data_IF_068016312911
#
_entry.id   IF_068016312911
#
_cell.length_a   1.000
_cell.length_b   1.000
_cell.length_c   1.000
_cell.angle_alpha   90.00
_cell.angle_beta   90.00
_cell.angle_gamma   90.00
#
_symmetry.space_group_name_H-M   'P 1'
#
loop_
_entity.id
_entity.type
_entity.pdbx_description
1 polymer ?
2 non-polymer ?
3 non-polymer ?
4 non-polymer ?
5 non-polymer ?
6 water ?
#
# COMPACT_ATOMS: atom_id res chain seq x y z
N UNK A 1 -23.91 -14.58 -17.45
CA UNK A 1 -22.62 -14.04 -17.88
C UNK A 1 -22.15 -12.89 -16.99
N UNK A 2 -21.26 -13.22 -16.05
CA UNK A 2 -20.66 -12.20 -15.20
C UNK A 2 -20.04 -11.07 -16.03
N UNK A 3 -20.27 -9.83 -15.64
CA UNK A 3 -19.53 -8.68 -16.18
C UNK A 3 -18.26 -8.52 -15.38
N UNK A 4 -17.13 -8.38 -16.07
CA UNK A 4 -15.84 -8.39 -15.39
C UNK A 4 -15.13 -7.04 -15.38
N UNK A 5 -14.59 -6.68 -14.24
CA UNK A 5 -13.72 -5.53 -14.15
C UNK A 5 -12.32 -6.01 -13.80
N UNK A 6 -11.35 -5.73 -14.69
CA UNK A 6 -9.98 -6.13 -14.46
C UNK A 6 -9.13 -4.92 -14.08
N UNK A 7 -8.48 -5.02 -12.93
CA UNK A 7 -7.65 -3.93 -12.43
C UNK A 7 -6.22 -4.42 -12.40
N UNK A 8 -5.38 -3.87 -13.28
CA UNK A 8 -3.99 -4.33 -13.41
C UNK A 8 -3.05 -3.40 -12.67
N UNK A 9 -2.27 -3.94 -11.73
CA UNK A 9 -1.50 -3.09 -10.85
C UNK A 9 0.03 -3.14 -11.06
N UNK A 10 0.50 -4.04 -11.92
CA UNK A 10 1.92 -4.04 -12.25
C UNK A 10 2.26 -2.88 -13.19
N UNK A 11 3.34 -2.15 -12.90
CA UNK A 11 3.91 -1.13 -13.80
C UNK A 11 4.47 -1.79 -15.04
N UNK A 12 4.73 -3.09 -15.01
CA UNK A 12 5.35 -3.75 -16.15
C UNK A 12 4.29 -4.13 -17.18
N UNK A 13 4.69 -4.19 -18.45
CA UNK A 13 3.78 -4.48 -19.54
C UNK A 13 3.81 -5.94 -19.96
N UNK A 14 4.42 -6.23 -21.12
CA UNK A 14 4.52 -7.60 -21.60
C UNK A 14 5.23 -8.51 -20.59
N UNK A 15 6.12 -7.92 -19.79
CA UNK A 15 6.96 -8.66 -18.86
C UNK A 15 6.31 -8.90 -17.50
N UNK A 16 5.16 -8.28 -17.26
CA UNK A 16 4.45 -8.51 -16.01
C UNK A 16 3.88 -9.92 -16.01
N UNK A 17 4.29 -10.72 -15.04
CA UNK A 17 3.70 -12.03 -14.88
C UNK A 17 2.29 -11.91 -14.30
N UNK A 18 2.10 -11.00 -13.36
CA UNK A 18 0.78 -10.92 -12.72
C UNK A 18 -0.25 -10.53 -13.80
N UNK A 19 0.08 -9.53 -14.60
CA UNK A 19 -0.75 -9.12 -15.75
C UNK A 19 -0.97 -10.28 -16.72
N UNK A 20 0.11 -10.96 -17.10
CA UNK A 20 0.01 -12.04 -18.07
C UNK A 20 -0.94 -13.14 -17.61
N UNK A 21 -0.80 -13.53 -16.35
CA UNK A 21 -1.63 -14.61 -15.81
C UNK A 21 -3.10 -14.20 -15.75
N UNK A 22 -3.35 -12.96 -15.36
CA UNK A 22 -4.71 -12.45 -15.32
C UNK A 22 -5.29 -12.43 -16.74
N UNK A 23 -4.45 -12.11 -17.73
CA UNK A 23 -4.90 -12.06 -19.12
C UNK A 23 -5.21 -13.48 -19.63
N UNK A 24 -4.45 -14.46 -19.14
CA UNK A 24 -4.79 -15.84 -19.43
C UNK A 24 -6.20 -16.13 -18.93
N UNK A 25 -6.49 -15.74 -17.69
CA UNK A 25 -7.82 -15.97 -17.15
C UNK A 25 -8.90 -15.26 -18.00
N UNK A 26 -8.66 -13.99 -18.34
CA UNK A 26 -9.67 -13.21 -19.06
C UNK A 26 -9.95 -13.78 -20.45
N UNK A 27 -8.90 -14.10 -21.19
CA UNK A 27 -9.07 -14.71 -22.51
C UNK A 27 -9.87 -16.01 -22.39
N UNK A 28 -9.47 -16.87 -21.47
CA UNK A 28 -10.18 -18.13 -21.28
C UNK A 28 -11.63 -17.85 -20.92
N UNK A 29 -11.86 -16.85 -20.09
CA UNK A 29 -13.24 -16.52 -19.72
C UNK A 29 -14.03 -16.08 -20.97
N UNK A 30 -13.39 -15.25 -21.79
CA UNK A 30 -13.95 -14.74 -23.03
C UNK A 30 -14.34 -15.88 -23.98
N UNK A 31 -13.47 -16.87 -24.12
CA UNK A 31 -13.74 -18.04 -24.96
C UNK A 31 -15.02 -18.75 -24.52
N UNK A 32 -15.26 -18.83 -23.21
CA UNK A 32 -16.45 -19.51 -22.72
C UNK A 32 -17.67 -18.58 -22.66
N UNK A 33 -17.43 -17.27 -22.73
CA UNK A 33 -18.52 -16.29 -22.64
C UNK A 33 -18.34 -15.15 -23.64
N UNK A 34 -18.54 -15.44 -24.94
CA UNK A 34 -18.33 -14.49 -26.04
C UNK A 34 -19.04 -13.16 -25.83
N UNK A 35 -20.22 -13.18 -25.20
CA UNK A 35 -20.98 -11.94 -24.98
C UNK A 35 -20.68 -11.21 -23.66
N UNK A 36 -19.76 -11.75 -22.86
CA UNK A 36 -19.45 -11.18 -21.54
C UNK A 36 -18.72 -9.85 -21.70
N UNK A 37 -19.03 -8.90 -20.82
CA UNK A 37 -18.35 -7.61 -20.87
C UNK A 37 -17.11 -7.64 -20.00
N UNK A 38 -16.01 -7.13 -20.52
CA UNK A 38 -14.78 -7.02 -19.76
C UNK A 38 -14.27 -5.59 -19.82
N UNK A 39 -14.15 -4.96 -18.65
CA UNK A 39 -13.57 -3.63 -18.58
C UNK A 39 -12.21 -3.69 -17.89
N UNK A 40 -11.26 -2.93 -18.39
CA UNK A 40 -9.92 -2.89 -17.81
C UNK A 40 -9.63 -1.51 -17.21
N UNK A 41 -9.14 -1.53 -15.98
CA UNK A 41 -8.77 -0.31 -15.28
C UNK A 41 -7.28 -0.39 -14.94
N UNK A 42 -6.47 0.41 -15.63
CA UNK A 42 -5.04 0.37 -15.40
C UNK A 42 -4.63 1.21 -14.18
N UNK A 43 -3.99 0.58 -13.20
CA UNK A 43 -3.50 1.32 -12.03
C UNK A 43 -1.98 1.13 -11.84
N UNK A 44 -1.36 0.39 -12.75
CA UNK A 44 0.07 0.14 -12.68
C UNK A 44 0.90 1.01 -13.61
N UNK A 45 0.47 1.09 -14.87
CA UNK A 45 1.19 1.85 -15.86
C UNK A 45 0.65 3.27 -15.98
N UNK A 46 -0.31 3.59 -15.13
CA UNK A 46 -0.94 4.91 -15.06
C UNK A 46 -0.82 5.43 -13.63
N UNK A 47 -0.32 6.66 -13.45
CA UNK A 47 -0.27 7.14 -12.06
C UNK A 47 -1.68 7.51 -11.58
N UNK A 48 -2.23 6.73 -10.68
CA UNK A 48 -3.53 7.04 -10.09
C UNK A 48 -3.39 7.99 -8.89
N UNK A 49 -4.10 9.12 -8.93
CA UNK A 49 -4.06 10.15 -7.86
C UNK A 49 -4.19 9.55 -6.46
N UNK A 50 -3.32 9.98 -5.55
CA UNK A 50 -3.46 9.63 -4.13
C UNK A 50 -4.67 10.36 -3.55
N UNK A 51 -5.18 9.89 -2.42
CA UNK A 51 -6.22 10.62 -1.70
C UNK A 51 -5.62 11.90 -1.12
N UNK A 52 -6.31 13.03 -1.31
CA UNK A 52 -5.82 14.32 -0.83
C UNK A 52 -6.70 14.84 0.29
N UNK A 53 -6.32 15.97 0.89
CA UNK A 53 -7.17 16.54 1.91
C UNK A 53 -8.52 16.97 1.33
N UNK A 54 -8.52 17.47 0.10
CA UNK A 54 -9.77 17.91 -0.52
C UNK A 54 -10.70 16.71 -0.75
N UNK A 55 -10.12 15.56 -1.10
CA UNK A 55 -10.90 14.34 -1.26
C UNK A 55 -11.57 13.96 0.06
N UNK A 56 -10.79 13.97 1.13
CA UNK A 56 -11.34 13.65 2.46
C UNK A 56 -12.51 14.58 2.81
N UNK A 57 -12.30 15.89 2.65
CA UNK A 57 -13.36 16.87 2.96
C UNK A 57 -14.62 16.61 2.15
N UNK A 58 -14.46 16.23 0.88
CA UNK A 58 -15.64 16.03 0.05
C UNK A 58 -16.31 14.72 0.40
N UNK A 59 -15.50 13.66 0.50
CA UNK A 59 -16.03 12.32 0.70
C UNK A 59 -16.75 12.19 2.03
N UNK A 60 -16.37 13.02 3.01
CA UNK A 60 -16.93 12.92 4.35
C UNK A 60 -17.83 14.09 4.72
N UNK A 61 -18.15 14.92 3.74
CA UNK A 61 -19.07 16.04 3.90
C UNK A 61 -20.38 15.55 4.50
N UNK A 62 -20.79 16.14 5.64
CA UNK A 62 -22.02 15.69 6.33
C UNK A 62 -23.31 15.92 5.54
N UNK A 63 -23.35 16.89 4.65
CA UNK A 63 -24.48 17.02 3.70
C UNK A 63 -23.98 16.82 2.27
N UNK A 64 -23.82 15.55 1.86
CA UNK A 64 -23.22 15.27 0.55
C UNK A 64 -23.85 16.02 -0.63
N UNK A 65 -25.18 16.14 -0.69
CA UNK A 65 -25.83 16.79 -1.82
C UNK A 65 -25.50 18.28 -1.91
N UNK A 66 -24.85 18.80 -0.87
CA UNK A 66 -24.50 20.22 -0.84
C UNK A 66 -23.05 20.49 -1.26
N UNK A 67 -22.34 19.46 -1.70
CA UNK A 67 -20.97 19.65 -2.17
C UNK A 67 -20.96 20.68 -3.29
N UNK A 68 -20.03 21.63 -3.22
CA UNK A 68 -19.81 22.54 -4.33
C UNK A 68 -19.43 21.74 -5.59
N UNK A 69 -19.46 22.40 -6.73
CA UNK A 69 -19.01 21.79 -7.98
C UNK A 69 -17.52 21.42 -7.91
N UNK A 70 -16.75 22.22 -7.18
CA UNK A 70 -15.34 21.91 -6.98
C UNK A 70 -15.15 20.63 -6.20
N UNK A 71 -15.93 20.46 -5.14
CA UNK A 71 -15.88 19.22 -4.35
C UNK A 71 -16.28 18.00 -5.19
N UNK A 72 -17.31 18.16 -6.02
CA UNK A 72 -17.72 17.07 -6.90
C UNK A 72 -16.58 16.70 -7.85
N UNK A 73 -15.88 17.71 -8.35
CA UNK A 73 -14.71 17.49 -9.19
C UNK A 73 -13.66 16.69 -8.44
N UNK A 74 -13.51 16.97 -7.14
CA UNK A 74 -12.52 16.23 -6.34
C UNK A 74 -12.90 14.74 -6.24
N UNK A 75 -14.19 14.42 -6.38
CA UNK A 75 -14.66 13.03 -6.29
C UNK A 75 -14.97 12.37 -7.65
N UNK A 76 -14.77 13.10 -8.73
CA UNK A 76 -15.19 12.61 -10.04
C UNK A 76 -14.49 11.30 -10.43
N UNK A 77 -13.17 11.24 -10.25
CA UNK A 77 -12.44 10.00 -10.55
C UNK A 77 -12.95 8.87 -9.67
N UNK A 78 -13.10 9.15 -8.38
CA UNK A 78 -13.62 8.17 -7.43
C UNK A 78 -14.97 7.64 -7.90
N UNK A 79 -15.90 8.54 -8.27
CA UNK A 79 -17.19 8.14 -8.78
C UNK A 79 -17.08 7.23 -10.01
N UNK A 80 -16.14 7.55 -10.90
CA UNK A 80 -15.92 6.71 -12.08
C UNK A 80 -15.41 5.33 -11.68
N UNK A 81 -14.48 5.30 -10.75
CA UNK A 81 -13.87 4.06 -10.31
C UNK A 81 -14.87 3.17 -9.57
N UNK A 82 -15.68 3.79 -8.72
CA UNK A 82 -16.71 3.07 -7.99
C UNK A 82 -17.76 2.51 -8.96
N UNK A 83 -18.16 3.35 -9.91
CA UNK A 83 -19.13 2.95 -10.92
C UNK A 83 -18.70 1.71 -11.66
N UNK A 84 -17.43 1.63 -12.02
CA UNK A 84 -16.88 0.45 -12.71
C UNK A 84 -17.09 -0.82 -11.87
N UNK A 85 -16.89 -0.69 -10.58
CA UNK A 85 -17.06 -1.77 -9.63
C UNK A 85 -18.53 -2.18 -9.52
N UNK A 86 -19.40 -1.20 -9.34
CA UNK A 86 -20.83 -1.49 -9.31
C UNK A 86 -21.30 -2.19 -10.59
N UNK A 87 -20.75 -1.80 -11.72
CA UNK A 87 -21.15 -2.41 -12.99
C UNK A 87 -20.72 -3.87 -13.10
N UNK A 88 -19.74 -4.28 -12.30
CA UNK A 88 -19.13 -5.60 -12.47
C UNK A 88 -19.72 -6.67 -11.53
N UNK A 89 -19.62 -7.93 -11.96
CA UNK A 89 -19.99 -9.04 -11.09
C UNK A 89 -18.76 -9.64 -10.46
N UNK A 90 -17.69 -9.70 -11.27
CA UNK A 90 -16.41 -10.27 -10.84
C UNK A 90 -15.30 -9.26 -11.01
N UNK A 91 -14.54 -9.09 -9.95
CA UNK A 91 -13.40 -8.20 -9.96
C UNK A 91 -12.15 -9.04 -10.04
N UNK A 92 -11.29 -8.72 -10.99
CA UNK A 92 -10.00 -9.37 -11.11
C UNK A 92 -8.93 -8.34 -10.87
N UNK A 93 -8.13 -8.53 -9.84
CA UNK A 93 -6.98 -7.67 -9.58
C UNK A 93 -5.67 -8.41 -9.88
N UNK A 94 -4.85 -7.88 -10.78
CA UNK A 94 -3.53 -8.45 -10.99
C UNK A 94 -2.55 -7.58 -10.23
N UNK A 95 -1.69 -8.19 -9.43
CA UNK A 95 -0.71 -7.40 -8.68
C UNK A 95 0.59 -8.11 -8.35
N UNK A 96 1.72 -7.39 -8.52
CA UNK A 96 2.98 -7.85 -7.91
C UNK A 96 2.90 -7.77 -6.40
N UNK A 97 3.80 -8.47 -5.73
CA UNK A 97 4.15 -8.13 -4.35
C UNK A 97 5.33 -7.17 -4.42
N UNK A 98 5.14 -5.97 -3.89
CA UNK A 98 6.20 -4.95 -3.87
C UNK A 98 6.46 -4.63 -2.42
N UNK A 99 7.65 -4.97 -1.94
CA UNK A 99 8.02 -4.70 -0.55
C UNK A 99 6.96 -5.17 0.45
N UNK A 100 6.54 -6.43 0.28
CA UNK A 100 5.65 -7.09 1.22
C UNK A 100 4.25 -6.52 1.20
N UNK A 101 4.00 -5.63 0.25
CA UNK A 101 2.63 -5.19 0.00
C UNK A 101 2.38 -5.07 -1.52
N UNK A 102 1.41 -4.23 -1.90
CA UNK A 102 1.07 -4.02 -3.31
C UNK A 102 1.72 -2.72 -3.79
N UNK A 103 1.83 -2.54 -5.13
CA UNK A 103 2.31 -1.27 -5.65
C UNK A 103 1.42 -0.11 -5.21
N UNK A 104 2.03 1.06 -5.06
CA UNK A 104 1.32 2.19 -4.46
C UNK A 104 0.08 2.57 -5.28
N UNK A 105 0.14 2.42 -6.60
CA UNK A 105 -1.02 2.70 -7.44
C UNK A 105 -2.26 1.88 -7.10
N UNK A 106 -2.04 0.63 -6.67
CA UNK A 106 -3.15 -0.23 -6.30
C UNK A 106 -3.73 0.23 -4.97
N UNK A 107 -2.85 0.65 -4.07
CA UNK A 107 -3.29 1.19 -2.80
C UNK A 107 -4.12 2.44 -3.08
N UNK A 108 -3.68 3.27 -4.03
CA UNK A 108 -4.44 4.49 -4.33
C UNK A 108 -5.81 4.14 -4.91
N UNK A 109 -5.88 3.09 -5.72
CA UNK A 109 -7.17 2.65 -6.28
C UNK A 109 -8.14 2.29 -5.17
N UNK A 110 -7.64 1.50 -4.22
CA UNK A 110 -8.44 1.15 -3.04
C UNK A 110 -8.90 2.39 -2.29
N UNK A 111 -7.99 3.32 -2.03
CA UNK A 111 -8.35 4.56 -1.33
C UNK A 111 -9.41 5.40 -2.04
N UNK A 112 -9.50 5.27 -3.37
CA UNK A 112 -10.55 5.97 -4.14
C UNK A 112 -11.92 5.29 -4.09
N UNK A 113 -11.96 3.97 -3.92
CA UNK A 113 -13.23 3.25 -4.06
C UNK A 113 -13.91 2.86 -2.74
N UNK A 114 -13.23 3.08 -1.62
CA UNK A 114 -13.87 2.89 -0.32
C UNK A 114 -14.47 4.25 0.04
N UNK A 115 -15.79 4.38 -0.15
CA UNK A 115 -16.47 5.68 -0.10
C UNK A 115 -17.68 5.68 0.83
N UNK A 116 -17.67 6.56 1.82
CA UNK A 116 -18.77 6.64 2.76
C UNK A 116 -20.09 6.86 2.03
N UNK A 117 -21.11 6.11 2.41
CA UNK A 117 -22.42 6.21 1.80
C UNK A 117 -22.48 5.62 0.40
N UNK A 118 -21.36 5.11 -0.11
CA UNK A 118 -21.37 4.53 -1.46
C UNK A 118 -20.97 3.05 -1.48
N UNK A 119 -19.78 2.72 -0.96
CA UNK A 119 -19.38 1.33 -0.88
C UNK A 119 -19.32 0.82 0.56
N UNK A 120 -19.49 1.73 1.52
CA UNK A 120 -19.72 1.37 2.91
C UNK A 120 -20.48 2.48 3.61
N UNK A 121 -21.07 2.16 4.75
CA UNK A 121 -21.73 3.18 5.56
C UNK A 121 -21.56 2.84 7.02
N UNK A 122 -22.17 3.65 7.88
CA UNK A 122 -22.10 3.41 9.32
C UNK A 122 -23.26 4.08 10.02
N UNK A 123 -23.64 3.55 11.18
CA UNK A 123 -24.54 4.25 12.08
C UNK A 123 -23.81 4.38 13.41
N UNK A 124 -24.24 5.32 14.25
CA UNK A 124 -23.67 5.45 15.59
C UNK A 124 -24.50 4.69 16.61
N UNK A 125 -23.96 3.59 17.10
CA UNK A 125 -24.58 2.84 18.20
C UNK A 125 -23.76 3.16 19.44
N UNK A 126 -23.54 4.46 19.68
CA UNK A 126 -22.68 4.93 20.75
C UNK A 126 -23.09 4.40 22.12
N UNK A 128 -19.92 4.70 19.27
CA UNK A 128 -19.35 3.51 18.66
C UNK A 128 -19.89 3.25 17.26
N UNK A 129 -19.24 3.84 16.26
CA UNK A 129 -19.62 3.67 14.87
C UNK A 129 -19.68 2.19 14.46
N UNK A 130 -20.76 1.81 13.79
CA UNK A 130 -20.91 0.43 13.32
C UNK A 130 -20.96 0.40 11.80
N UNK A 131 -19.95 -0.20 11.18
CA UNK A 131 -19.81 -0.15 9.72
C UNK A 131 -20.58 -1.24 8.99
N UNK A 132 -21.03 -0.91 7.78
CA UNK A 132 -21.76 -1.86 6.94
C UNK A 132 -21.28 -1.73 5.48
N UNK A 133 -21.01 -2.87 4.84
CA UNK A 133 -20.57 -2.89 3.44
C UNK A 133 -21.76 -2.69 2.51
N UNK A 134 -21.57 -2.02 1.37
CA UNK A 134 -22.70 -1.72 0.49
C UNK A 134 -22.62 -2.45 -0.84
N UNK A 135 -21.52 -3.15 -1.08
CA UNK A 135 -21.41 -3.98 -2.27
C UNK A 135 -22.00 -5.36 -1.99
N UNK A 136 -22.83 -5.84 -2.89
CA UNK A 136 -23.41 -7.16 -2.73
C UNK A 136 -23.37 -7.94 -4.03
N UNK A 137 -23.30 -9.26 -3.93
CA UNK A 137 -23.35 -10.13 -5.09
C UNK A 137 -22.08 -10.14 -5.92
N UNK A 138 -21.00 -9.59 -5.37
CA UNK A 138 -19.75 -9.55 -6.12
C UNK A 138 -18.74 -10.58 -5.64
N UNK A 139 -17.77 -10.90 -6.50
CA UNK A 139 -16.69 -11.81 -6.16
C UNK A 139 -15.41 -11.18 -6.65
N UNK A 140 -14.29 -11.55 -6.06
CA UNK A 140 -13.00 -11.07 -6.52
C UNK A 140 -12.02 -12.23 -6.77
N UNK A 141 -11.19 -12.06 -7.78
CA UNK A 141 -10.06 -12.95 -8.03
C UNK A 141 -8.79 -12.11 -8.00
N UNK A 142 -7.85 -12.48 -7.13
CA UNK A 142 -6.58 -11.80 -7.04
C UNK A 142 -5.50 -12.70 -7.64
N UNK A 143 -4.85 -12.20 -8.69
CA UNK A 143 -3.79 -12.91 -9.37
C UNK A 143 -2.51 -12.18 -9.04
N UNK A 144 -1.59 -12.87 -8.37
CA UNK A 144 -0.37 -12.20 -7.90
C UNK A 144 0.90 -12.96 -8.24
N UNK A 145 2.01 -12.23 -8.34
CA UNK A 145 3.31 -12.81 -8.64
C UNK A 145 4.30 -12.25 -7.64
N UNK A 146 5.18 -13.11 -7.12
CA UNK A 146 6.14 -12.73 -6.10
C UNK A 146 7.53 -13.19 -6.50
N UNK A 147 8.54 -12.39 -6.18
CA UNK A 147 9.91 -12.72 -6.54
C UNK A 147 10.42 -13.92 -5.75
N UNK A 148 10.13 -13.94 -4.46
CA UNK A 148 10.57 -15.01 -3.57
C UNK A 148 9.55 -16.11 -3.36
N UNK A 149 9.74 -16.90 -2.31
CA UNK A 149 8.85 -18.02 -2.04
C UNK A 149 8.38 -18.03 -0.61
N UNK A 150 7.33 -18.81 -0.34
CA UNK A 150 6.83 -19.00 1.01
C UNK A 150 5.95 -17.91 1.60
N UNK A 151 5.34 -17.08 0.75
CA UNK A 151 4.44 -16.03 1.25
C UNK A 151 2.98 -16.49 1.35
N UNK A 152 2.69 -17.68 0.84
CA UNK A 152 1.35 -18.24 0.89
C UNK A 152 1.06 -18.94 2.21
N UNK A 153 -0.14 -19.51 2.36
CA UNK A 153 -0.50 -20.20 3.60
C UNK A 153 0.46 -21.34 3.89
N UNK A 154 0.92 -21.44 5.14
CA UNK A 154 1.89 -22.46 5.52
C UNK A 154 3.32 -22.05 5.24
N UNK A 155 3.49 -21.07 4.35
CA UNK A 155 4.81 -20.64 3.94
C UNK A 155 5.64 -20.12 5.10
N UNK A 156 6.95 -20.25 4.96
CA UNK A 156 7.90 -19.76 5.95
C UNK A 156 7.78 -18.25 6.17
N UNK A 157 7.40 -17.53 5.11
CA UNK A 157 7.31 -16.08 5.16
C UNK A 157 5.86 -15.59 5.15
N UNK A 158 4.94 -16.45 5.57
CA UNK A 158 3.53 -16.05 5.53
C UNK A 158 3.24 -14.77 6.29
N UNK A 159 3.84 -14.61 7.47
CA UNK A 159 3.53 -13.45 8.29
C UNK A 159 4.01 -12.15 7.66
N UNK A 160 4.94 -12.24 6.70
CA UNK A 160 5.44 -11.04 6.03
C UNK A 160 4.51 -10.59 4.91
N UNK A 161 3.53 -11.42 4.58
CA UNK A 161 2.68 -11.11 3.43
C UNK A 161 1.59 -10.10 3.77
N UNK A 162 1.78 -8.85 3.34
CA UNK A 162 0.78 -7.80 3.55
C UNK A 162 0.24 -7.30 2.22
N UNK A 163 0.23 -8.19 1.23
CA UNK A 163 -0.26 -7.84 -0.08
C UNK A 163 -1.67 -8.39 -0.21
N UNK A 164 -1.79 -9.64 -0.65
CA UNK A 164 -3.13 -10.20 -0.85
C UNK A 164 -3.95 -10.40 0.43
N UNK A 165 -3.30 -10.77 1.54
CA UNK A 165 -4.12 -10.86 2.77
C UNK A 165 -4.73 -9.51 3.11
N UNK A 166 -4.00 -8.43 2.85
CA UNK A 166 -4.51 -7.08 3.12
C UNK A 166 -5.62 -6.68 2.14
N UNK A 167 -5.42 -6.98 0.86
CA UNK A 167 -6.47 -6.79 -0.14
C UNK A 167 -7.77 -7.48 0.25
N UNK A 168 -7.66 -8.70 0.78
CA UNK A 168 -8.84 -9.48 1.13
C UNK A 168 -9.62 -8.72 2.21
N UNK A 169 -8.87 -8.16 3.16
CA UNK A 169 -9.45 -7.40 4.26
C UNK A 169 -10.13 -6.09 3.79
N UNK A 170 -9.49 -5.36 2.90
CA UNK A 170 -10.04 -4.09 2.41
C UNK A 170 -11.31 -4.33 1.57
N UNK A 171 -11.26 -5.33 0.69
CA UNK A 171 -12.40 -5.70 -0.13
C UNK A 171 -13.57 -6.22 0.73
N UNK A 172 -13.25 -7.03 1.74
CA UNK A 172 -14.27 -7.51 2.67
C UNK A 172 -15.01 -6.37 3.34
N UNK A 173 -14.29 -5.30 3.64
CA UNK A 173 -14.88 -4.14 4.29
C UNK A 173 -16.01 -3.51 3.45
N UNK A 174 -15.91 -3.60 2.13
CA UNK A 174 -16.96 -2.99 1.30
C UNK A 174 -17.94 -4.03 0.77
N UNK A 175 -17.72 -5.30 1.14
CA UNK A 175 -18.74 -6.31 0.95
C UNK A 175 -18.36 -7.43 0.02
N UNK A 176 -17.13 -7.40 -0.49
CA UNK A 176 -16.65 -8.49 -1.32
C UNK A 176 -15.92 -9.53 -0.48
N UNK A 177 -16.65 -10.54 0.00
CA UNK A 177 -16.01 -11.54 0.85
C UNK A 177 -15.75 -12.88 0.15
N UNK A 178 -16.31 -13.06 -1.04
CA UNK A 178 -15.90 -14.20 -1.86
C UNK A 178 -14.65 -13.85 -2.67
N UNK A 179 -13.49 -14.18 -2.13
CA UNK A 179 -12.22 -13.80 -2.72
C UNK A 179 -11.30 -15.00 -2.92
N UNK A 180 -10.83 -15.17 -4.15
CA UNK A 180 -9.90 -16.25 -4.45
C UNK A 180 -8.54 -15.66 -4.80
N UNK A 181 -7.49 -16.29 -4.30
CA UNK A 181 -6.13 -15.85 -4.58
C UNK A 181 -5.37 -16.92 -5.36
N UNK A 182 -4.78 -16.50 -6.48
CA UNK A 182 -3.94 -17.40 -7.27
C UNK A 182 -2.56 -16.74 -7.33
N UNK A 183 -1.55 -17.45 -6.81
CA UNK A 183 -0.22 -16.88 -6.67
C UNK A 183 0.85 -17.69 -7.40
N UNK A 184 1.74 -16.98 -8.09
CA UNK A 184 2.96 -17.58 -8.61
C UNK A 184 4.12 -17.07 -7.76
N UNK A 185 5.04 -17.96 -7.41
CA UNK A 185 6.21 -17.56 -6.63
C UNK A 185 7.52 -17.96 -7.30
N UNK A 186 8.62 -17.40 -6.79
CA UNK A 186 9.94 -17.70 -7.28
C UNK A 186 10.38 -16.89 -8.49
N UNK A 187 9.72 -15.77 -8.76
CA UNK A 187 9.96 -15.05 -10.00
C UNK A 187 11.38 -14.51 -10.10
N UNK A 188 12.01 -14.24 -8.97
CA UNK A 188 13.36 -13.70 -8.99
C UNK A 188 14.38 -14.75 -9.39
N UNK A 189 14.25 -15.93 -8.82
CA UNK A 189 15.16 -17.03 -9.13
C UNK A 189 14.85 -17.60 -10.50
N UNK A 190 13.60 -17.49 -10.92
CA UNK A 190 13.16 -18.06 -12.18
C UNK A 190 13.38 -19.56 -12.21
N UNK A 191 14.29 -20.01 -13.08
CA UNK A 191 14.59 -21.42 -13.21
C UNK A 191 13.35 -22.17 -13.65
N UNK A 192 13.25 -23.44 -13.25
CA UNK A 192 12.13 -24.26 -13.67
C UNK A 192 11.14 -24.44 -12.52
N UNK A 193 11.51 -23.94 -11.34
CA UNK A 193 10.60 -23.92 -10.21
C UNK A 193 9.55 -22.83 -10.43
N UNK A 194 9.97 -21.73 -11.05
CA UNK A 194 9.05 -20.65 -11.39
C UNK A 194 8.17 -21.03 -12.58
N UNK A 195 8.76 -21.75 -13.53
CA UNK A 195 7.97 -22.25 -14.65
C UNK A 195 6.83 -23.13 -14.17
N UNK A 196 7.12 -24.05 -13.24
CA UNK A 196 6.11 -24.93 -12.67
C UNK A 196 5.04 -24.11 -11.94
N UNK A 197 5.49 -23.12 -11.19
CA UNK A 197 4.56 -22.31 -10.40
C UNK A 197 3.64 -21.54 -11.34
N UNK A 198 4.19 -20.97 -12.41
CA UNK A 198 3.37 -20.30 -13.41
C UNK A 198 2.43 -21.28 -14.10
N UNK A 199 2.92 -22.48 -14.41
CA UNK A 199 2.09 -23.49 -15.04
C UNK A 199 0.89 -23.83 -14.15
N UNK A 200 1.15 -24.04 -12.87
CA UNK A 200 0.08 -24.37 -11.93
C UNK A 200 -0.93 -23.21 -11.86
N UNK A 201 -0.42 -21.99 -11.85
CA UNK A 201 -1.28 -20.81 -11.80
C UNK A 201 -2.20 -20.76 -13.03
N UNK A 202 -1.63 -20.97 -14.22
CA UNK A 202 -2.43 -21.02 -15.43
C UNK A 202 -3.50 -22.09 -15.40
N UNK A 203 -3.14 -23.32 -15.02
CA UNK A 203 -4.13 -24.39 -14.95
C UNK A 203 -5.26 -24.02 -13.99
N UNK A 204 -4.90 -23.48 -12.84
CA UNK A 204 -5.88 -23.05 -11.85
C UNK A 204 -6.82 -22.00 -12.44
N UNK A 205 -6.24 -21.01 -13.11
CA UNK A 205 -7.01 -19.91 -13.69
C UNK A 205 -7.94 -20.38 -14.81
N UNK A 206 -7.46 -21.32 -15.63
CA UNK A 206 -8.30 -21.92 -16.66
C UNK A 206 -9.52 -22.62 -16.07
N UNK A 207 -9.32 -23.39 -15.00
CA UNK A 207 -10.44 -24.05 -14.33
C UNK A 207 -11.43 -23.02 -13.80
N UNK A 208 -10.90 -21.96 -13.18
CA UNK A 208 -11.75 -20.92 -12.63
C UNK A 208 -12.58 -20.24 -13.73
N UNK A 209 -11.94 -19.97 -14.86
CA UNK A 209 -12.58 -19.26 -15.96
C UNK A 209 -13.70 -20.10 -16.55
N UNK A 210 -13.47 -21.41 -16.59
CA UNK A 210 -14.38 -22.33 -17.23
C UNK A 210 -15.63 -22.53 -16.38
N UNK A 211 -15.55 -22.15 -15.11
CA UNK A 211 -16.68 -22.38 -14.20
C UNK A 211 -17.32 -21.07 -13.68
N UNK A 212 -16.63 -19.95 -13.82
CA UNK A 212 -17.14 -18.68 -13.31
C UNK A 212 -18.53 -18.35 -13.85
N UNK B 2 22.62 14.36 16.65
CA UNK B 2 21.41 13.55 16.52
C UNK B 2 20.57 14.00 15.32
N UNK B 3 20.53 13.17 14.28
CA UNK B 3 19.86 13.55 13.05
C UNK B 3 18.57 12.77 12.82
N UNK B 4 17.50 13.50 12.59
CA UNK B 4 16.17 12.92 12.44
C UNK B 4 15.64 13.13 11.04
N UNK B 5 15.13 12.06 10.45
CA UNK B 5 14.36 12.19 9.22
C UNK B 5 12.89 12.01 9.60
N UNK B 6 12.08 13.01 9.28
CA UNK B 6 10.65 12.95 9.57
C UNK B 6 9.85 12.81 8.29
N UNK B 7 9.17 11.68 8.14
CA UNK B 7 8.36 11.44 6.95
C UNK B 7 6.89 11.55 7.34
N UNK B 8 6.21 12.57 6.82
CA UNK B 8 4.81 12.78 7.15
C UNK B 8 3.92 12.21 6.03
N UNK B 9 2.99 11.32 6.37
CA UNK B 9 2.22 10.59 5.36
C UNK B 9 0.78 11.05 5.20
N UNK B 10 0.26 11.83 6.14
CA UNK B 10 -1.12 12.28 6.02
C UNK B 10 -1.20 13.37 4.96
N UNK B 11 -2.22 13.31 4.09
CA UNK B 11 -2.43 14.43 3.16
C UNK B 11 -3.01 15.65 3.85
N UNK B 12 -3.45 15.48 5.09
CA UNK B 12 -4.05 16.60 5.82
C UNK B 12 -2.97 17.45 6.47
N UNK B 13 -3.25 18.74 6.63
CA UNK B 13 -2.28 19.69 7.14
C UNK B 13 -2.44 19.97 8.62
N UNK B 14 -3.00 21.13 8.94
CA UNK B 14 -3.27 21.51 10.33
C UNK B 14 -4.17 20.50 11.01
N UNK B 15 -5.10 19.95 10.24
CA UNK B 15 -6.09 19.03 10.78
C UNK B 15 -5.54 17.62 11.01
N UNK B 16 -4.35 17.33 10.52
CA UNK B 16 -3.81 15.99 10.69
C UNK B 16 -3.40 15.69 12.13
N UNK B 17 -3.99 14.65 12.70
CA UNK B 17 -3.65 14.16 14.04
C UNK B 17 -2.28 13.48 14.11
N UNK B 18 -1.95 12.68 13.11
CA UNK B 18 -0.67 11.98 13.14
C UNK B 18 0.46 12.97 12.95
N UNK B 19 0.27 13.90 12.03
CA UNK B 19 1.26 14.95 11.82
C UNK B 19 1.45 15.76 13.08
N UNK B 20 0.35 16.18 13.70
CA UNK B 20 0.41 16.99 14.91
C UNK B 20 1.10 16.28 16.07
N UNK B 21 0.72 15.03 16.31
CA UNK B 21 1.41 14.26 17.35
C UNK B 21 2.90 14.12 17.06
N UNK B 22 3.24 13.84 15.81
CA UNK B 22 4.64 13.68 15.43
C UNK B 22 5.41 14.97 15.71
N UNK B 23 4.78 16.09 15.42
CA UNK B 23 5.41 17.40 15.61
C UNK B 23 5.53 17.74 17.09
N UNK B 24 4.58 17.24 17.90
CA UNK B 24 4.70 17.38 19.34
C UNK B 24 5.96 16.64 19.79
N UNK B 25 6.18 15.44 19.28
CA UNK B 25 7.38 14.70 19.64
C UNK B 25 8.63 15.44 19.17
N UNK B 26 8.63 15.86 17.92
CA UNK B 26 9.81 16.53 17.37
C UNK B 26 10.19 17.77 18.16
N UNK B 27 9.19 18.58 18.53
CA UNK B 27 9.45 19.79 19.30
C UNK B 27 10.04 19.45 20.67
N UNK B 28 9.46 18.45 21.33
CA UNK B 28 9.99 18.02 22.63
C UNK B 28 11.39 17.47 22.46
N UNK B 29 11.62 16.71 21.40
CA UNK B 29 12.94 16.14 21.17
C UNK B 29 13.99 17.24 21.02
N UNK B 30 13.66 18.27 20.24
CA UNK B 30 14.53 19.41 20.03
C UNK B 30 14.85 20.16 21.31
N UNK B 31 13.84 20.31 22.17
CA UNK B 31 14.07 20.96 23.47
C UNK B 31 15.14 20.21 24.25
N UNK B 32 15.04 18.88 24.27
CA UNK B 32 15.95 18.04 25.05
C UNK B 32 17.29 17.76 24.34
N UNK B 33 17.36 18.01 23.04
CA UNK B 33 18.59 17.78 22.29
C UNK B 33 18.78 18.95 21.34
N UNK B 34 19.22 20.10 21.88
CA UNK B 34 19.26 21.37 21.14
C UNK B 34 20.09 21.30 19.86
N UNK B 35 21.00 20.34 19.79
CA UNK B 35 21.89 20.16 18.63
C UNK B 35 21.23 19.36 17.49
N UNK B 36 20.09 18.76 17.76
CA UNK B 36 19.42 17.93 16.76
C UNK B 36 19.14 18.68 15.45
N UNK B 37 19.15 17.93 14.36
CA UNK B 37 18.72 18.42 13.07
C UNK B 37 17.53 17.59 12.62
N UNK B 38 16.57 18.23 11.98
CA UNK B 38 15.42 17.50 11.49
C UNK B 38 15.26 17.76 10.01
N UNK B 39 15.19 16.68 9.26
CA UNK B 39 14.88 16.78 7.85
C UNK B 39 13.45 16.30 7.66
N UNK B 40 12.65 17.07 6.92
CA UNK B 40 11.28 16.66 6.66
C UNK B 40 11.09 16.22 5.22
N UNK B 41 10.57 15.01 5.05
CA UNK B 41 10.23 14.49 3.74
C UNK B 41 8.71 14.34 3.69
N UNK B 42 8.04 15.22 2.94
CA UNK B 42 6.60 15.17 2.84
C UNK B 42 6.18 14.12 1.81
N UNK B 43 5.38 13.15 2.23
CA UNK B 43 4.84 12.18 1.27
C UNK B 43 3.32 12.11 1.32
N UNK B 44 2.72 12.95 2.17
CA UNK B 44 1.25 13.04 2.26
C UNK B 44 0.64 14.13 1.40
N UNK B 45 1.18 15.34 1.49
CA UNK B 45 0.65 16.49 0.78
C UNK B 45 1.29 16.71 -0.59
N UNK B 46 2.22 15.83 -0.93
CA UNK B 46 2.97 15.91 -2.19
C UNK B 46 2.86 14.56 -2.86
N UNK B 47 2.64 14.55 -4.18
CA UNK B 47 2.48 13.28 -4.90
C UNK B 47 3.81 12.63 -5.23
N UNK B 48 4.32 11.79 -4.33
CA UNK B 48 5.51 10.98 -4.61
C UNK B 48 5.24 9.99 -5.75
N UNK B 49 6.10 9.99 -6.78
CA UNK B 49 5.91 9.06 -7.90
C UNK B 49 5.98 7.57 -7.52
N UNK B 50 5.13 6.77 -8.16
CA UNK B 50 5.15 5.32 -8.01
C UNK B 50 6.33 4.74 -8.77
N UNK B 51 6.76 3.55 -8.35
CA UNK B 51 7.72 2.77 -9.11
C UNK B 51 7.15 2.50 -10.50
N UNK B 52 7.99 2.67 -11.53
CA UNK B 52 7.63 2.40 -12.93
C UNK B 52 8.49 1.26 -13.47
N UNK B 53 8.22 0.81 -14.70
CA UNK B 53 9.04 -0.22 -15.29
C UNK B 53 10.47 0.28 -15.48
N UNK B 54 10.59 1.55 -15.87
CA UNK B 54 11.91 2.17 -15.99
C UNK B 54 12.65 2.10 -14.66
N UNK B 55 11.96 2.45 -13.58
CA UNK B 55 12.57 2.33 -12.26
C UNK B 55 13.06 0.89 -12.03
N UNK B 56 12.20 -0.10 -12.30
CA UNK B 56 12.59 -1.51 -12.08
C UNK B 56 13.85 -1.88 -12.87
N UNK B 57 13.91 -1.46 -14.14
CA UNK B 57 15.02 -1.82 -15.00
C UNK B 57 16.31 -1.21 -14.46
N UNK B 58 16.22 0.03 -13.97
CA UNK B 58 17.39 0.73 -13.44
C UNK B 58 17.82 0.15 -12.09
N UNK B 59 16.86 -0.02 -11.18
CA UNK B 59 17.18 -0.44 -9.81
C UNK B 59 17.74 -1.86 -9.75
N UNK B 60 17.25 -2.73 -10.62
CA UNK B 60 17.72 -4.11 -10.64
C UNK B 60 18.73 -4.37 -11.76
N UNK B 61 19.31 -3.29 -12.29
CA UNK B 61 20.33 -3.45 -13.32
C UNK B 61 21.46 -4.33 -12.80
N UNK B 62 21.85 -5.38 -13.57
CA UNK B 62 22.88 -6.33 -13.15
C UNK B 62 24.24 -5.68 -12.98
N UNK B 63 24.47 -4.57 -13.66
CA UNK B 63 25.79 -3.92 -13.62
C UNK B 63 25.62 -2.41 -13.46
N UNK B 64 25.22 -1.97 -12.25
CA UNK B 64 24.79 -0.59 -11.99
C UNK B 64 25.79 0.48 -12.43
N UNK B 65 27.08 0.19 -12.39
CA UNK B 65 28.06 1.19 -12.79
C UNK B 65 27.89 1.54 -14.26
N UNK B 66 27.19 0.68 -14.99
CA UNK B 66 26.97 0.86 -16.44
C UNK B 66 25.63 1.56 -16.76
N UNK B 67 24.87 1.94 -15.75
CA UNK B 67 23.60 2.63 -15.99
C UNK B 67 23.82 3.85 -16.89
N UNK B 68 22.94 4.02 -17.87
CA UNK B 68 22.95 5.19 -18.70
C UNK B 68 22.53 6.41 -17.87
N UNK B 69 22.73 7.59 -18.41
CA UNK B 69 22.29 8.82 -17.74
C UNK B 69 20.78 8.82 -17.56
N UNK B 70 20.03 8.33 -18.55
CA UNK B 70 18.58 8.31 -18.42
C UNK B 70 18.12 7.42 -17.26
N UNK B 71 18.81 6.29 -17.10
CA UNK B 71 18.48 5.37 -16.01
C UNK B 71 18.82 5.98 -14.65
N UNK B 72 19.95 6.69 -14.59
CA UNK B 72 20.31 7.40 -13.37
C UNK B 72 19.23 8.42 -13.05
N UNK B 73 18.70 9.09 -14.09
CA UNK B 73 17.61 10.05 -13.89
C UNK B 73 16.38 9.35 -13.29
N UNK B 74 16.10 8.15 -13.80
CA UNK B 74 15.01 7.36 -13.26
C UNK B 74 15.18 7.05 -11.78
N UNK B 75 16.43 7.09 -11.30
CA UNK B 75 16.74 6.74 -9.92
C UNK B 75 17.10 7.95 -9.03
N UNK B 76 17.10 9.15 -9.60
CA UNK B 76 17.60 10.31 -8.86
C UNK B 76 16.75 10.61 -7.62
N UNK B 77 15.42 10.57 -7.78
CA UNK B 77 14.59 10.78 -6.61
C UNK B 77 14.88 9.69 -5.58
N UNK B 78 14.90 8.44 -6.02
CA UNK B 78 15.18 7.34 -5.10
C UNK B 78 16.47 7.60 -4.33
N UNK B 79 17.54 7.99 -5.05
CA UNK B 79 18.85 8.24 -4.43
C UNK B 79 18.77 9.35 -3.37
N UNK B 80 17.98 10.37 -3.67
CA UNK B 80 17.79 11.47 -2.73
C UNK B 80 17.07 10.95 -1.48
N UNK B 81 16.00 10.19 -1.69
CA UNK B 81 15.23 9.65 -0.58
C UNK B 81 16.06 8.73 0.29
N UNK B 82 16.86 7.87 -0.36
CA UNK B 82 17.77 6.98 0.35
C UNK B 82 18.80 7.78 1.13
N UNK B 83 19.35 8.83 0.52
CA UNK B 83 20.38 9.64 1.16
C UNK B 83 19.89 10.24 2.48
N UNK B 84 18.65 10.71 2.49
CA UNK B 84 18.05 11.27 3.71
C UNK B 84 18.05 10.22 4.81
N UNK B 85 17.74 8.99 4.42
CA UNK B 85 17.71 7.88 5.36
C UNK B 85 19.11 7.56 5.86
N UNK B 86 20.07 7.45 4.95
CA UNK B 86 21.45 7.19 5.36
C UNK B 86 21.95 8.25 6.34
N UNK B 87 21.63 9.52 6.09
CA UNK B 87 22.14 10.61 6.93
C UNK B 87 21.43 10.76 8.28
N UNK B 88 20.40 9.95 8.52
CA UNK B 88 19.62 10.08 9.74
C UNK B 88 19.95 8.98 10.74
N UNK B 89 19.73 9.25 12.02
CA UNK B 89 19.87 8.24 13.08
C UNK B 89 18.50 7.75 13.49
N UNK B 90 17.53 8.66 13.52
CA UNK B 90 16.17 8.34 13.93
C UNK B 90 15.22 8.72 12.81
N UNK B 91 14.46 7.73 12.36
CA UNK B 91 13.42 7.94 11.37
C UNK B 91 12.10 8.08 12.10
N UNK B 92 11.40 9.18 11.87
CA UNK B 92 10.05 9.32 12.39
C UNK B 92 9.06 9.33 11.24
N UNK B 93 8.10 8.41 11.31
CA UNK B 93 7.07 8.32 10.30
C UNK B 93 5.72 8.62 10.93
N UNK B 94 5.01 9.63 10.42
CA UNK B 94 3.64 9.87 10.87
C UNK B 94 2.71 9.38 9.79
N UNK B 95 1.65 8.68 10.17
CA UNK B 95 0.73 8.15 9.17
C UNK B 95 -0.65 7.80 9.73
N UNK B 96 -1.69 8.11 8.95
CA UNK B 96 -3.04 7.61 9.21
C UNK B 96 -3.07 6.12 8.90
N UNK B 97 -4.06 5.40 9.41
CA UNK B 97 -4.45 4.15 8.78
C UNK B 97 -5.46 4.52 7.71
N UNK B 98 -5.17 4.18 6.45
CA UNK B 98 -6.14 4.32 5.38
C UNK B 98 -6.46 2.92 4.88
N UNK B 99 -7.73 2.54 5.03
CA UNK B 99 -8.20 1.23 4.58
C UNK B 99 -7.30 0.09 5.04
N UNK B 100 -7.07 0.04 6.34
CA UNK B 100 -6.30 -1.05 6.96
C UNK B 100 -4.83 -1.09 6.54
N UNK B 101 -4.39 -0.07 5.82
CA UNK B 101 -2.99 0.07 5.49
C UNK B 101 -2.56 1.55 5.61
N UNK B 102 -1.57 1.98 4.82
CA UNK B 102 -1.06 3.36 4.87
C UNK B 102 -1.49 4.12 3.63
N UNK B 103 -1.51 5.45 3.69
CA UNK B 103 -1.82 6.21 2.47
C UNK B 103 -0.86 5.81 1.36
N UNK B 104 -1.31 5.90 0.11
CA UNK B 104 -0.53 5.39 -1.01
C UNK B 104 0.83 6.10 -1.18
N UNK B 105 0.92 7.37 -0.79
CA UNK B 105 2.16 8.11 -0.87
C UNK B 105 3.24 7.47 0.00
N UNK B 106 2.86 6.97 1.16
CA UNK B 106 3.81 6.32 2.04
C UNK B 106 4.25 4.99 1.41
N UNK B 107 3.31 4.25 0.81
CA UNK B 107 3.72 3.02 0.11
C UNK B 107 4.76 3.38 -0.96
N UNK B 108 4.51 4.48 -1.67
CA UNK B 108 5.42 4.92 -2.72
C UNK B 108 6.80 5.30 -2.21
N UNK B 109 6.86 5.93 -1.02
CA UNK B 109 8.14 6.27 -0.38
C UNK B 109 8.92 4.98 -0.13
N UNK B 110 8.29 4.03 0.57
CA UNK B 110 8.94 2.77 0.84
C UNK B 110 9.46 2.15 -0.47
N UNK B 111 8.64 2.18 -1.52
CA UNK B 111 9.04 1.58 -2.79
C UNK B 111 10.25 2.27 -3.41
N UNK B 112 10.50 3.53 -3.05
CA UNK B 112 11.67 4.23 -3.55
C UNK B 112 12.94 3.90 -2.76
N UNK B 113 12.80 3.60 -1.47
CA UNK B 113 13.98 3.49 -0.62
C UNK B 113 14.50 2.07 -0.38
N UNK B 114 13.68 1.07 -0.70
CA UNK B 114 14.18 -0.31 -0.69
C UNK B 114 14.86 -0.57 -2.04
N UNK B 115 16.19 -0.61 -2.00
CA UNK B 115 17.03 -0.53 -3.20
C UNK B 115 18.13 -1.57 -3.14
N UNK B 116 18.12 -2.47 -4.13
CA UNK B 116 19.11 -3.53 -4.20
C UNK B 116 20.51 -2.96 -4.25
N UNK B 117 21.40 -3.52 -3.44
CA UNK B 117 22.78 -3.06 -3.38
C UNK B 117 22.94 -1.76 -2.59
N UNK B 118 21.86 -1.21 -2.07
CA UNK B 118 21.96 0.07 -1.36
C UNK B 118 21.37 -0.01 0.05
N UNK B 119 20.12 -0.44 0.17
CA UNK B 119 19.55 -0.63 1.50
C UNK B 119 19.34 -2.10 1.81
N UNK B 120 19.46 -2.95 0.79
CA UNK B 120 19.49 -4.41 1.00
C UNK B 120 20.34 -5.06 -0.10
N UNK B 121 20.78 -6.28 0.16
CA UNK B 121 21.52 -7.03 -0.85
C UNK B 121 21.12 -8.49 -0.80
N UNK B 122 21.62 -9.27 -1.76
CA UNK B 122 21.35 -10.71 -1.74
C UNK B 122 22.62 -11.48 -1.99
N UNK B 123 22.68 -12.69 -1.44
CA UNK B 123 23.76 -13.63 -1.73
C UNK B 123 23.14 -15.00 -2.03
N UNK B 129 18.23 -17.42 -3.42
CA UNK B 129 19.04 -16.30 -2.93
C UNK B 129 18.59 -15.87 -1.53
N UNK B 130 19.56 -15.50 -0.70
CA UNK B 130 19.27 -15.01 0.64
C UNK B 130 19.45 -13.51 0.69
N UNK B 131 18.54 -12.83 1.38
CA UNK B 131 18.56 -11.38 1.46
C UNK B 131 19.18 -10.87 2.76
N UNK B 132 19.75 -9.68 2.70
CA UNK B 132 20.53 -9.13 3.79
C UNK B 132 20.27 -7.63 3.86
N UNK B 133 20.06 -7.08 5.07
CA UNK B 133 19.84 -5.65 5.19
C UNK B 133 21.16 -4.89 5.15
N UNK B 134 21.15 -3.61 4.80
CA UNK B 134 22.40 -2.86 4.74
C UNK B 134 22.40 -1.63 5.61
N UNK B 135 21.24 -1.21 6.10
CA UNK B 135 21.19 -0.10 7.05
C UNK B 135 21.58 -0.55 8.46
N UNK B 136 22.36 0.28 9.15
CA UNK B 136 22.76 -0.04 10.51
C UNK B 136 22.72 1.19 11.43
N UNK B 137 22.47 0.94 12.70
CA UNK B 137 22.53 1.96 13.73
C UNK B 137 21.36 2.93 13.69
N UNK B 138 20.28 2.53 13.03
CA UNK B 138 19.13 3.41 12.90
C UNK B 138 17.99 2.92 13.78
N UNK B 139 17.12 3.82 14.17
CA UNK B 139 15.92 3.43 14.90
C UNK B 139 14.75 4.21 14.34
N UNK B 140 13.54 3.72 14.57
CA UNK B 140 12.39 4.38 13.99
C UNK B 140 11.28 4.52 15.00
N UNK B 141 10.49 5.58 14.82
CA UNK B 141 9.32 5.80 15.62
C UNK B 141 8.17 6.02 14.66
N UNK B 142 7.13 5.22 14.80
CA UNK B 142 5.94 5.37 14.00
C UNK B 142 4.81 5.98 14.81
N UNK B 143 4.30 7.10 14.32
CA UNK B 143 3.23 7.79 14.99
C UNK B 143 2.02 7.70 14.10
N UNK B 144 1.01 6.98 14.56
CA UNK B 144 -0.12 6.68 13.70
C UNK B 144 -1.46 6.99 14.36
N UNK B 145 -2.40 7.42 13.53
CA UNK B 145 -3.73 7.77 13.99
C UNK B 145 -4.74 6.90 13.25
N UNK B 146 -5.74 6.40 13.97
CA UNK B 146 -6.75 5.51 13.39
C UNK B 146 -8.16 5.96 13.77
N UNK B 147 -9.08 5.92 12.81
CA UNK B 147 -10.47 6.22 13.06
C UNK B 147 -11.10 5.28 14.08
N UNK B 148 -10.91 3.97 13.89
CA UNK B 148 -11.49 2.97 14.75
C UNK B 148 -10.66 2.58 15.97
N UNK B 149 -10.90 1.38 16.48
CA UNK B 149 -10.31 0.90 17.74
C UNK B 149 -9.84 -0.54 17.59
N UNK B 150 -8.89 -0.94 18.43
CA UNK B 150 -8.56 -2.36 18.59
C UNK B 150 -7.58 -2.90 17.57
N UNK B 151 -6.87 -1.99 16.90
CA UNK B 151 -5.92 -2.39 15.86
C UNK B 151 -4.52 -2.67 16.44
N UNK B 152 -4.32 -2.41 17.72
CA UNK B 152 -3.02 -2.61 18.35
C UNK B 152 -2.82 -4.02 18.88
N UNK B 153 -1.62 -4.30 19.43
CA UNK B 153 -1.32 -5.62 20.02
C UNK B 153 -2.38 -6.06 21.01
N UNK B 154 -2.90 -7.27 20.83
CA UNK B 154 -3.94 -7.80 21.69
C UNK B 154 -5.31 -7.19 21.42
N UNK B 155 -5.37 -6.30 20.44
CA UNK B 155 -6.62 -5.69 20.04
C UNK B 155 -7.53 -6.64 19.27
N UNK B 156 -8.83 -6.43 19.38
CA UNK B 156 -9.80 -7.27 18.72
C UNK B 156 -9.59 -7.30 17.19
N UNK B 157 -9.01 -6.23 16.65
CA UNK B 157 -8.86 -6.11 15.21
C UNK B 157 -7.41 -6.16 14.74
N UNK B 158 -6.54 -6.68 15.60
CA UNK B 158 -5.12 -6.70 15.31
C UNK B 158 -4.82 -7.30 13.93
N UNK B 159 -5.49 -8.39 13.57
CA UNK B 159 -5.17 -9.10 12.33
C UNK B 159 -5.55 -8.32 11.06
N UNK B 160 -6.41 -7.32 11.22
CA UNK B 160 -6.78 -6.44 10.12
C UNK B 160 -5.79 -5.30 9.93
N UNK B 161 -4.86 -5.13 10.87
CA UNK B 161 -3.90 -4.02 10.79
C UNK B 161 -2.70 -4.28 9.87
N UNK B 162 -2.75 -3.73 8.66
CA UNK B 162 -1.65 -3.84 7.72
C UNK B 162 -0.96 -2.49 7.49
N UNK B 163 -1.04 -1.62 8.50
CA UNK B 163 -0.40 -0.32 8.43
C UNK B 163 0.98 -0.42 9.08
N UNK B 164 1.04 -0.16 10.37
CA UNK B 164 2.33 -0.19 11.06
C UNK B 164 2.98 -1.57 11.13
N UNK B 165 2.18 -2.65 11.30
CA UNK B 165 2.89 -3.94 11.29
C UNK B 165 3.53 -4.17 9.93
N UNK B 166 2.95 -3.65 8.85
CA UNK B 166 3.61 -3.80 7.55
C UNK B 166 4.89 -2.96 7.47
N UNK B 167 4.83 -1.73 7.98
CA UNK B 167 6.02 -0.88 8.01
C UNK B 167 7.16 -1.59 8.71
N UNK B 168 6.87 -2.23 9.84
CA UNK B 168 7.89 -2.98 10.56
C UNK B 168 8.55 -3.99 9.61
N UNK B 169 7.73 -4.69 8.84
CA UNK B 169 8.25 -5.70 7.93
C UNK B 169 9.22 -5.07 6.91
N UNK B 170 8.73 -4.07 6.18
CA UNK B 170 9.56 -3.40 5.19
C UNK B 170 10.81 -2.76 5.80
N UNK B 171 10.63 -2.04 6.91
CA UNK B 171 11.77 -1.40 7.59
C UNK B 171 12.74 -2.46 8.09
N UNK B 172 12.19 -3.52 8.67
CA UNK B 172 13.00 -4.61 9.15
C UNK B 172 13.88 -5.17 8.05
N UNK B 173 13.30 -5.33 6.87
CA UNK B 173 14.01 -5.90 5.73
C UNK B 173 15.28 -5.15 5.34
N UNK B 174 15.28 -3.83 5.51
CA UNK B 174 16.47 -3.05 5.15
C UNK B 174 17.40 -2.76 6.34
N UNK B 175 17.03 -3.24 7.53
CA UNK B 175 17.94 -3.17 8.66
C UNK B 175 17.47 -2.32 9.83
N UNK B 176 16.32 -1.68 9.71
CA UNK B 176 15.78 -0.94 10.83
C UNK B 176 14.91 -1.84 11.68
N UNK B 177 15.47 -2.36 12.76
CA UNK B 177 14.75 -3.30 13.62
C UNK B 177 14.39 -2.78 15.01
N UNK B 178 14.89 -1.61 15.39
CA UNK B 178 14.43 -0.98 16.62
C UNK B 178 13.31 0.01 16.27
N UNK B 179 12.07 -0.44 16.40
CA UNK B 179 10.94 0.34 15.96
C UNK B 179 9.91 0.49 17.07
N UNK B 180 9.46 1.71 17.31
CA UNK B 180 8.41 1.93 18.31
C UNK B 180 7.16 2.47 17.64
N UNK B 181 5.99 1.95 18.01
CA UNK B 181 4.75 2.48 17.48
C UNK B 181 3.98 3.19 18.58
N UNK B 182 3.51 4.39 18.29
CA UNK B 182 2.62 5.11 19.18
C UNK B 182 1.37 5.40 18.39
N UNK B 183 0.24 4.88 18.87
CA UNK B 183 -1.01 4.94 18.14
C UNK B 183 -2.09 5.67 18.92
N UNK B 184 -2.81 6.56 18.25
CA UNK B 184 -4.06 7.12 18.78
C UNK B 184 -5.25 6.55 18.01
N UNK B 185 -6.26 6.09 18.73
CA UNK B 185 -7.43 5.47 18.10
C UNK B 185 -8.71 6.19 18.52
N UNK B 186 -9.74 6.12 17.67
CA UNK B 186 -11.06 6.63 18.02
C UNK B 186 -11.31 8.04 17.52
N UNK B 187 -11.02 8.30 16.25
CA UNK B 187 -11.15 9.65 15.69
C UNK B 187 -12.48 9.86 14.96
N UNK B 196 -8.57 11.16 24.74
CA UNK B 196 -8.04 10.28 25.77
C UNK B 196 -6.87 9.44 25.23
N UNK B 197 -7.15 8.64 24.20
CA UNK B 197 -6.10 7.87 23.54
C UNK B 197 -5.03 8.81 22.98
N UNK B 198 -5.47 9.94 22.41
CA UNK B 198 -4.55 10.97 21.93
C UNK B 198 -3.68 11.51 23.06
N UNK B 199 -4.32 11.85 24.17
CA UNK B 199 -3.59 12.40 25.30
C UNK B 199 -2.57 11.39 25.79
N UNK B 200 -2.95 10.11 25.79
CA UNK B 200 -2.03 9.07 26.22
C UNK B 200 -0.87 8.95 25.23
N UNK B 201 -1.16 9.20 23.95
CA UNK B 201 -0.11 9.14 22.93
C UNK B 201 0.82 10.35 23.08
N UNK B 202 0.22 11.53 23.16
CA UNK B 202 0.94 12.78 23.33
C UNK B 202 1.86 12.70 24.54
N UNK B 203 1.30 12.28 25.68
CA UNK B 203 2.10 12.12 26.88
C UNK B 203 3.13 11.01 26.70
N UNK B 204 2.76 9.98 25.98
CA UNK B 204 3.72 8.92 25.67
C UNK B 204 4.88 9.47 24.83
N UNK B 205 4.56 10.33 23.87
CA UNK B 205 5.57 10.94 23.01
C UNK B 205 6.51 11.90 23.76
N UNK B 206 5.97 12.69 24.68
CA UNK B 206 6.81 13.60 25.48
C UNK B 206 7.82 12.81 26.29
N UNK B 207 7.37 11.71 26.88
CA UNK B 207 8.25 10.83 27.63
C UNK B 207 9.35 10.28 26.74
N UNK B 208 8.95 9.80 25.56
CA UNK B 208 9.91 9.22 24.62
C UNK B 208 10.95 10.24 24.18
N UNK B 209 10.51 11.47 23.97
CA UNK B 209 11.38 12.54 23.49
C UNK B 209 12.42 12.96 24.53
N UNK B 210 12.02 13.05 25.79
CA UNK B 210 12.94 13.41 26.86
C UNK B 210 13.91 12.26 27.17
N UNK B 211 14.18 11.42 26.17
CA UNK B 211 15.12 10.32 26.31
C UNK B 211 15.45 9.74 24.93
#
# INVERSE_FOLDING_TARGET
MSRILAVHASPRGERSQSRRLAEVFLAAYREAHPQARVARREVGRVPLPAVTEAFVAAAFHPQPEQRSLAMQADLALSDQLVGELFDSDLLVISTPMYNFSVPSGLKAWIDQIVRLGVTFDFVLDNGVAQYRPLLRGKRALIVTSRGGHGFGPGGENQAMNHADPWLRTALGFIGIDEVTVVAAEGEESGGRSFEDSCDEAEQRLLALARSA
MSRILAVHASPRGERSQSRRLAEVFLAAYREAHPQARVARREVGRVPLPAVTEAFVAAAFHPQPEQRSLAMQADLALSDQLVGELFDSDLLVISTPMYNFSVPSGLKAWIDQIVRLGVTFDFVLDNGVAQYRPLLRGKRALIVTSRGGHGFGPGGENQAMNHADPWLRTALGFIGIDEVTVVAAEGEESGGRSFEDSCDEAEQRLLALARSA
#
